data_IF_311157541357
#
_entry.id   IF_311157541357
#
_cell.length_a   1.000
_cell.length_b   1.000
_cell.length_c   1.000
_cell.angle_alpha   90.00
_cell.angle_beta   90.00
_cell.angle_gamma   90.00
#
_symmetry.space_group_name_H-M   'P 1'
#
loop_
_entity.id
_entity.type
_entity.pdbx_description
1 polymer ?
#
# COMPACT_ATOMS: atom_id res chain seq x y z
N UNK A 1 7.59 -10.77 -25.18
CA UNK A 1 6.36 -10.75 -25.66
C UNK A 1 5.95 -12.36 -25.23
N UNK A 2 4.41 -12.07 -24.14
CA UNK A 2 3.99 -13.84 -23.76
C UNK A 2 3.52 -13.78 -24.85
N UNK A 3 3.07 -14.95 -25.32
CA UNK A 3 2.32 -15.44 -26.45
C UNK A 3 0.47 -15.01 -26.05
N UNK A 4 -0.02 -15.32 -25.04
CA UNK A 4 -1.60 -15.55 -24.76
C UNK A 4 -2.16 -14.75 -23.88
N UNK A 5 -1.94 -13.67 -24.72
CA UNK A 5 -3.43 -12.59 -24.48
C UNK A 5 -3.76 -11.52 -25.61
N UNK A 6 -4.90 -11.87 -26.21
CA UNK A 6 -4.90 -11.23 -27.93
C UNK A 6 -5.59 -9.63 -27.32
N UNK A 7 -5.85 -9.21 -26.03
CA UNK A 7 -6.67 -7.75 -25.84
C UNK A 7 -5.67 -7.42 -24.73
N UNK A 8 -4.58 -6.38 -25.16
CA UNK A 8 -4.03 -5.12 -24.00
C UNK A 8 -5.24 -3.98 -23.96
N UNK A 9 -6.03 -3.90 -22.80
CA UNK A 9 -6.84 -2.58 -22.53
C UNK A 9 -5.75 -1.65 -22.35
N UNK A 10 -5.56 -0.68 -23.23
CA UNK A 10 -4.75 0.50 -23.49
C UNK A 10 -5.83 1.10 -22.35
N UNK A 11 -5.13 1.94 -21.23
CA UNK A 11 -5.40 2.56 -20.43
C UNK A 11 -5.91 4.02 -21.34
N UNK A 12 -7.20 4.94 -21.44
CA UNK A 12 -7.30 5.51 -22.34
C UNK A 12 -6.56 7.32 -21.55
N UNK A 13 -5.48 7.48 -22.86
CA UNK A 13 -4.08 8.20 -22.50
C UNK A 13 -4.74 9.57 -21.88
N UNK A 14 -5.88 9.55 -21.61
CA UNK A 14 -6.11 11.26 -21.05
C UNK A 14 -6.54 11.00 -19.41
N UNK A 15 -6.04 11.27 -18.75
CA UNK A 15 -6.73 11.80 -17.03
C UNK A 15 -7.63 10.35 -16.50
N UNK A 16 -6.89 9.52 -16.14
CA UNK A 16 -7.40 9.01 -14.96
C UNK A 16 -7.97 9.80 -13.99
N UNK A 17 -8.97 10.52 -13.76
CA UNK A 17 -9.30 10.62 -12.54
C UNK A 17 -10.02 9.37 -11.55
N UNK A 18 -8.72 9.39 -10.27
CA UNK A 18 -8.56 8.33 -9.20
C UNK A 18 -10.04 8.71 -8.39
N UNK A 19 -10.94 7.83 -9.16
CA UNK A 19 -12.36 7.90 -8.03
C UNK A 19 -12.14 7.08 -7.40
N UNK A 20 -12.42 7.39 -6.03
CA UNK A 20 -13.09 6.28 -5.10
C UNK A 20 -14.29 5.36 -5.90
N UNK A 21 -14.01 4.59 -6.02
CA UNK A 21 -15.21 3.55 -6.15
C UNK A 21 -15.17 2.56 -5.33
N UNK A 22 -16.62 1.18 -5.06
CA UNK A 22 -16.98 0.62 -4.39
C UNK A 22 -15.78 -0.01 -4.04
N UNK A 23 -16.16 -0.40 -2.24
CA UNK A 23 -15.19 -0.36 -1.24
C UNK A 23 -14.14 0.51 -0.72
N UNK A 24 -14.11 1.74 -1.60
CA UNK A 24 -13.06 2.83 -1.31
C UNK A 24 -11.73 2.35 -1.94
N UNK A 25 -11.66 1.79 -3.18
CA UNK A 25 -10.58 1.66 -4.13
C UNK A 25 -10.36 2.22 -4.62
N UNK A 26 -8.95 3.01 -5.30
CA UNK A 26 -8.64 3.54 -5.85
C UNK A 26 -8.33 3.56 -7.27
N UNK A 27 -9.69 3.80 -8.12
CA UNK A 27 -9.84 3.48 -9.10
C UNK A 27 -10.26 1.92 -10.16
N UNK A 28 -10.37 1.94 -10.83
CA UNK A 28 -10.79 1.04 -12.02
C UNK A 28 -9.76 0.06 -11.99
N UNK A 29 -8.29 0.75 -12.19
CA UNK A 29 -7.14 -0.04 -12.24
C UNK A 29 -6.47 0.22 -10.64
N UNK A 30 -7.44 -0.04 -9.69
CA UNK A 30 -6.61 -0.53 -8.45
C UNK A 30 -5.21 -1.64 -8.55
N UNK A 31 -4.38 -0.78 -8.76
CA UNK A 31 -3.56 -2.07 -8.44
C UNK A 31 -3.20 -3.18 -7.48
N UNK A 32 -3.69 -3.61 -6.70
CA UNK A 32 -4.41 -4.57 -5.58
C UNK A 32 -5.31 -5.38 -6.63
N UNK A 33 -6.30 -5.37 -7.17
CA UNK A 33 -7.28 -5.97 -8.18
C UNK A 33 -6.77 -6.44 -9.28
N UNK A 34 -6.44 -5.55 -10.34
CA UNK A 34 -5.97 -5.55 -11.81
C UNK A 34 -4.30 -5.91 -12.17
N UNK A 35 -3.79 -6.56 -12.97
CA UNK A 35 -2.36 -6.48 -13.53
C UNK A 35 -2.22 -5.13 -14.11
N UNK A 36 -0.82 -4.51 -13.47
CA UNK A 36 -0.88 -2.93 -13.64
C UNK A 36 -0.48 -3.46 -15.17
N UNK A 37 -0.54 -2.07 -15.80
CA UNK A 37 0.27 -1.88 -17.65
C UNK A 37 1.87 -1.38 -16.58
N UNK A 38 2.43 -2.23 -16.80
CA UNK A 38 3.87 -1.86 -16.41
C UNK A 38 4.70 -0.48 -17.27
N UNK A 39 4.65 0.24 -16.16
CA UNK A 39 5.06 1.55 -16.32
C UNK A 39 6.86 1.44 -16.62
N UNK A 40 7.12 1.93 -17.12
CA UNK A 40 8.82 1.97 -17.06
C UNK A 40 9.52 3.01 -15.95
N UNK A 41 8.91 4.09 -15.79
CA UNK A 41 9.01 4.79 -14.48
C UNK A 41 8.27 4.37 -12.84
N UNK A 42 7.50 3.17 -12.97
CA UNK A 42 7.15 2.72 -11.61
C UNK A 42 7.02 1.25 -11.48
N UNK A 43 8.37 0.45 -11.76
CA UNK A 43 8.65 -1.02 -11.83
C UNK A 43 8.28 -1.08 -10.78
N UNK A 44 8.07 -1.17 -9.72
CA UNK A 44 8.29 -1.47 -8.25
C UNK A 44 6.86 -1.98 -8.33
N UNK A 45 5.91 -0.84 -8.57
CA UNK A 45 4.45 -1.59 -8.63
C UNK A 45 3.69 -3.08 -9.35
N UNK A 46 4.87 -3.76 -10.33
CA UNK A 46 4.78 -5.17 -10.74
C UNK A 46 5.25 -6.08 -9.52
N UNK A 47 6.16 -5.77 -8.64
CA UNK A 47 6.92 -6.37 -7.20
C UNK A 47 5.79 -6.60 -5.94
N UNK A 48 4.41 -5.98 -6.53
CA UNK A 48 3.81 -5.77 -5.54
C UNK A 48 2.80 -6.93 -5.18
N UNK A 49 3.06 -7.35 -3.64
CA UNK A 49 2.70 -8.85 -3.37
C UNK A 49 1.45 -9.24 -3.65
N UNK A 50 0.87 -10.40 -4.03
CA UNK A 50 -0.83 -10.35 -4.29
C UNK A 50 -1.07 -10.95 -3.20
N UNK A 51 -2.60 -10.93 -3.57
CA UNK A 51 -3.59 -10.94 -1.67
C UNK A 51 -3.18 -12.29 -1.20
N UNK A 52 -3.05 -12.04 0.31
CA UNK A 52 -2.38 -13.17 0.87
C UNK A 52 -4.18 -13.55 1.46
N UNK A 53 -4.03 -15.30 1.56
CA UNK A 53 -5.31 -16.17 2.21
C UNK A 53 -5.04 -16.38 3.53
N UNK A 54 -3.97 -16.62 3.92
CA UNK A 54 -3.17 -17.18 5.17
C UNK A 54 -3.29 -15.63 6.29
N UNK A 55 -3.99 -16.23 7.16
CA UNK A 55 -4.32 -15.05 8.43
C UNK A 55 -2.70 -14.67 8.77
N UNK A 56 -2.00 -15.99 9.02
CA UNK A 56 -0.78 -15.69 9.29
C UNK A 56 0.66 -14.96 9.20
N UNK A 57 0.06 -14.91 7.58
CA UNK A 57 0.92 -13.94 6.83
C UNK A 57 0.87 -12.36 7.31
N UNK A 58 2.10 -11.80 7.82
CA UNK A 58 2.24 -10.59 8.40
C UNK A 58 1.40 -9.35 7.14
N UNK A 59 1.13 -9.47 5.52
CA UNK A 59 0.66 -8.93 5.09
C UNK A 59 -0.62 -9.23 4.74
N UNK A 60 -1.35 -10.04 5.75
CA UNK A 60 -2.62 -10.52 5.36
C UNK A 60 -3.47 -9.38 5.70
N UNK A 61 -3.49 -7.74 7.12
CA UNK A 61 -4.12 -6.64 7.20
C UNK A 61 -4.20 -5.96 5.89
N UNK A 62 -3.08 -6.36 5.09
CA UNK A 62 -3.14 -5.31 3.63
C UNK A 62 -4.43 -5.75 2.95
N UNK A 63 -4.73 -6.76 2.72
CA UNK A 63 -6.08 -7.33 1.86
C UNK A 63 -7.33 -7.33 2.69
N UNK A 64 -7.68 -7.35 3.98
CA UNK A 64 -9.29 -7.06 4.32
C UNK A 64 -9.53 -5.98 4.03
N UNK A 65 -10.93 -6.13 3.39
CA UNK A 65 -11.62 -4.82 2.88
C UNK A 65 -11.96 -4.45 4.20
N UNK A 66 -12.44 -2.94 4.32
CA UNK A 66 -12.67 -2.33 5.40
C UNK A 66 -14.15 -2.26 5.91
N UNK A 67 -14.60 -2.30 6.95
CA UNK A 67 -16.05 -2.48 6.80
C UNK A 67 -16.24 -1.45 7.84
N UNK A 68 -17.82 -1.38 8.28
CA UNK A 68 -17.77 -0.82 9.39
C UNK A 68 -18.28 -1.11 10.94
N UNK A 69 -17.60 -2.67 10.65
CA UNK A 69 -17.05 -3.64 11.92
C UNK A 69 -16.04 -2.64 12.63
N UNK A 70 -15.10 -2.26 11.42
CA UNK A 70 -13.85 -1.81 11.89
C UNK A 70 -13.60 -0.49 12.75
N UNK A 71 -14.98 0.13 12.86
CA UNK A 71 -14.80 1.46 13.50
C UNK A 71 -15.95 1.88 14.55
N UNK A 72 -15.35 2.77 15.86
CA UNK A 72 -16.40 2.64 17.07
C UNK A 72 -16.57 4.05 16.85
N UNK A 73 -17.63 4.39 17.41
CA UNK A 73 -17.94 6.12 17.32
C UNK A 73 -17.85 6.29 18.73
N UNK A 74 -16.67 7.19 18.72
CA UNK A 74 -16.41 7.62 20.17
C UNK A 74 -17.27 8.61 21.62
N UNK A 75 -18.73 8.94 20.77
CA UNK A 75 -19.43 9.82 21.50
C UNK A 75 -21.04 9.48 21.10
N UNK A 76 -21.65 9.07 21.99
CA UNK A 76 -22.89 8.79 22.17
C UNK A 76 -24.20 10.39 22.07
N UNK A 77 -23.20 10.86 23.42
CA UNK A 77 -24.35 11.76 23.96
C UNK A 77 -23.92 12.81 22.96
N UNK A 78 -23.07 13.14 23.12
CA UNK A 78 -22.97 14.64 21.56
C UNK A 78 -23.69 14.91 20.26
N UNK A 79 -23.87 15.66 19.86
CA UNK A 79 -25.15 15.77 18.93
C UNK A 79 -23.90 15.92 17.51
N UNK A 80 -22.87 15.78 17.32
CA UNK A 80 -21.77 15.06 16.46
C UNK A 80 -21.34 13.72 16.42
N UNK A 81 -22.51 12.81 15.87
CA UNK A 81 -23.26 11.34 16.16
C UNK A 81 -22.33 10.59 15.11
N UNK A 82 -21.41 11.11 14.75
CA UNK A 82 -20.82 10.26 13.45
C UNK A 82 -19.05 10.34 13.94
N UNK A 83 -18.63 10.88 14.71
CA UNK A 83 -17.45 10.63 14.98
C UNK A 83 -16.92 9.85 15.26
N UNK A 84 -15.89 8.80 15.50
CA UNK A 84 -15.40 7.46 15.92
C UNK A 84 -13.60 7.47 15.57
N UNK A 85 -12.98 6.03 16.32
CA UNK A 85 -11.84 5.92 15.74
C UNK A 85 -11.91 4.46 15.26
N UNK A 86 -10.85 4.30 14.27
CA UNK A 86 -10.71 2.79 14.45
C UNK A 86 -10.38 1.78 15.16
N UNK A 87 -11.18 0.48 15.14
CA UNK A 87 -11.17 -0.18 16.27
C UNK A 87 -9.63 -0.58 16.69
N UNK A 88 -9.38 -0.54 18.46
CA UNK A 88 -7.89 -0.85 18.92
C UNK A 88 -7.77 -2.30 17.81
N UNK A 89 -8.06 -3.56 18.16
CA UNK A 89 -7.59 -4.42 17.19
C UNK A 89 -7.26 -4.55 15.72
N UNK A 90 -7.97 -3.94 15.42
CA UNK A 90 -7.45 -3.76 14.02
C UNK A 90 -7.04 -2.60 13.86
N UNK A 91 -6.52 -1.64 14.36
CA UNK A 91 -5.34 -0.42 14.15
C UNK A 91 -3.95 -1.34 14.88
N UNK A 92 -4.07 -1.90 15.95
CA UNK A 92 -2.73 -2.75 16.22
C UNK A 92 -1.92 -3.39 14.79
N UNK A 93 -3.55 -4.36 14.26
CA UNK A 93 -2.98 -4.88 13.13
C UNK A 93 -2.27 -4.37 12.03
N UNK A 94 -2.60 -2.89 11.60
CA UNK A 94 -2.03 -2.32 10.85
C UNK A 94 -0.84 -1.79 10.85
N UNK A 95 -0.67 -1.34 12.33
CA UNK A 95 0.72 -0.21 13.17
C UNK A 95 1.62 -1.48 12.41
N UNK A 96 1.40 -3.10 13.69
CA UNK A 96 2.61 -4.33 12.91
C UNK A 96 2.85 -4.27 12.08
N UNK A 97 1.94 -4.89 11.22
CA UNK A 97 2.02 -4.87 9.45
C UNK A 97 3.30 -3.88 8.93
N UNK A 98 2.47 -2.43 9.29
CA UNK A 98 3.26 -1.13 8.92
C UNK A 98 4.94 -1.43 9.49
N UNK A 99 5.14 -1.49 11.09
CA UNK A 99 6.32 -1.49 10.91
C UNK A 99 7.14 -2.30 11.06
N UNK A 100 6.63 -3.20 10.30
CA UNK A 100 7.09 -4.73 10.32
C UNK A 100 8.30 -4.29 8.47
N UNK A 101 7.18 -3.61 8.06
CA UNK A 101 7.42 -2.67 6.72
C UNK A 101 8.66 -1.77 6.86
N UNK A 102 8.79 -0.79 7.46
CA UNK A 102 9.59 -0.12 8.10
C UNK A 102 10.89 -0.41 8.58
N UNK A 103 10.81 -1.72 9.32
CA UNK A 103 12.29 -2.12 10.13
C UNK A 103 12.63 -2.80 8.68
N UNK A 104 12.29 -3.02 7.98
CA UNK A 104 13.03 -3.75 6.72
C UNK A 104 14.05 -2.86 5.97
N UNK A 105 13.51 -2.00 5.90
CA UNK A 105 14.41 -0.88 5.48
C UNK A 105 15.73 -0.47 5.23
N UNK A 106 16.45 -1.28 4.74
CA UNK A 106 17.71 -1.41 4.54
C UNK A 106 18.55 0.01 3.91
N UNK A 107 19.40 0.67 4.58
CA UNK A 107 20.49 1.66 4.66
C UNK A 107 20.50 1.96 3.06
N UNK A 108 20.91 1.56 2.34
CA UNK A 108 21.09 1.83 0.62
C UNK A 108 19.31 2.76 0.38
N UNK A 109 18.43 1.91 0.98
CA UNK A 109 17.37 2.06 -0.17
C UNK A 109 16.46 3.64 1.32
N UNK A 110 16.65 4.42 1.96
CA UNK A 110 16.99 5.29 2.19
C UNK A 110 17.23 6.64 2.19
N UNK A 111 18.14 6.26 0.60
CA UNK A 111 18.41 7.39 0.02
C UNK A 111 17.81 7.38 -1.03
N UNK A 112 16.59 6.76 -1.13
CA UNK A 112 15.99 6.71 -2.49
C UNK A 112 14.45 7.74 -1.81
N UNK A 113 14.29 8.67 -2.35
CA UNK A 113 13.31 10.01 -2.08
C UNK A 113 11.92 9.16 -1.93
N UNK A 114 11.06 8.13 -2.94
CA UNK A 114 10.32 7.59 -2.80
C UNK A 114 10.19 6.92 -1.41
N UNK A 115 11.25 6.20 -0.57
CA UNK A 115 10.91 5.34 0.35
C UNK A 115 11.22 5.98 1.67
N UNK A 116 11.94 7.17 1.25
CA UNK A 116 11.77 8.11 2.52
C UNK A 116 10.68 9.22 2.68
N UNK A 117 9.98 9.27 1.61
CA UNK A 117 8.45 10.28 1.57
C UNK A 117 8.12 9.60 2.11
N UNK A 118 7.57 7.71 1.20
CA UNK A 118 6.72 6.93 1.55
C UNK A 118 6.65 6.26 3.16
N UNK A 119 7.49 6.59 3.84
CA UNK A 119 7.50 5.85 5.23
C UNK A 119 7.91 7.12 6.26
N UNK A 120 7.97 8.68 5.59
CA UNK A 120 7.18 9.52 6.77
C UNK A 120 5.90 9.61 6.52
N UNK A 121 5.31 9.24 5.41
CA UNK A 121 4.14 9.40 5.08
C UNK A 121 2.88 8.20 5.52
N UNK A 122 3.84 7.13 5.47
CA UNK A 122 3.19 6.00 6.37
C UNK A 122 2.59 6.61 8.60
N UNK A 123 4.47 6.48 8.27
CA UNK A 123 3.97 6.65 9.87
C UNK A 123 3.48 8.16 10.40
N UNK A 124 2.95 9.15 9.38
CA UNK A 124 1.84 9.79 9.62
C UNK A 124 0.62 9.45 9.42
N UNK A 125 0.22 8.77 8.99
CA UNK A 125 -0.74 7.91 8.73
C UNK A 125 -1.62 7.01 9.76
N UNK A 126 -0.54 6.39 10.47
CA UNK A 126 -0.44 5.29 11.46
C UNK A 126 -0.76 6.63 12.66
N UNK A 127 -0.13 7.20 12.91
CA UNK A 127 -0.30 8.39 13.83
C UNK A 127 -2.12 9.04 13.87
N UNK A 128 -2.88 8.36 12.94
CA UNK A 128 -3.90 9.41 12.72
C UNK A 128 -4.83 8.39 13.08
N UNK A 129 -4.22 6.78 13.27
CA UNK A 129 -5.23 6.19 13.52
C UNK A 129 -6.13 6.33 15.30
N UNK A 130 -6.07 7.20 15.82
CA UNK A 130 -6.59 7.07 16.77
C UNK A 130 -7.29 8.61 17.00
N UNK A 131 -7.27 9.25 15.56
CA UNK A 131 -7.75 10.74 15.70
C UNK A 131 -9.36 10.66 15.56
N UNK A 132 -10.37 10.79 15.82
CA UNK A 132 -11.68 11.06 15.80
C UNK A 132 -11.97 11.83 13.93
N UNK A 133 -12.68 10.61 13.33
CA UNK A 133 -12.75 10.90 11.91
C UNK A 133 -14.27 10.15 12.05
N UNK A 134 -15.04 10.68 10.56
CA UNK A 134 -15.97 10.14 10.54
C UNK A 134 -16.07 8.85 9.71
N UNK A 135 -16.84 7.46 10.12
CA UNK A 135 -16.74 6.62 9.50
C UNK A 135 -15.91 6.29 7.77
N UNK A 136 -16.13 7.21 6.62
CA UNK A 136 -15.56 7.82 5.98
C UNK A 136 -14.31 7.93 5.54
N UNK A 137 -13.81 8.14 6.68
CA UNK A 137 -12.58 9.12 6.31
C UNK A 137 -11.79 8.04 7.02
N UNK A 138 -12.42 7.19 8.18
CA UNK A 138 -11.62 6.33 8.79
C UNK A 138 -11.33 5.17 8.11
N UNK A 139 -12.11 4.55 6.99
CA UNK A 139 -11.74 3.64 6.25
C UNK A 139 -11.13 4.32 4.87
N UNK A 140 -10.98 5.21 4.89
CA UNK A 140 -10.13 5.77 3.93
C UNK A 140 -8.62 5.53 4.66
N UNK A 141 -8.52 6.04 5.29
CA UNK A 141 -7.52 6.10 6.40
C UNK A 141 -7.01 4.34 6.39
N UNK A 142 -7.56 4.04 7.26
CA UNK A 142 -7.00 2.22 6.54
C UNK A 142 -6.94 1.80 4.96
N UNK A 143 -7.41 2.12 3.62
CA UNK A 143 -7.02 1.60 2.49
C UNK A 143 -5.60 2.61 2.15
N UNK A 144 -5.30 3.84 2.95
CA UNK A 144 -4.31 4.54 2.62
C UNK A 144 -3.62 3.59 2.95
N UNK A 145 -2.60 3.11 4.33
CA UNK A 145 -2.24 2.39 5.18
C UNK A 145 -1.74 1.15 4.23
N UNK A 146 -2.76 0.58 4.11
CA UNK A 146 -3.06 -0.68 3.31
C UNK A 146 -1.87 -0.58 1.93
N UNK A 147 -2.44 0.15 1.13
CA UNK A 147 -1.38 0.31 -0.40
C UNK A 147 -0.26 1.17 0.10
N UNK A 148 -0.07 2.21 1.18
CA UNK A 148 1.40 2.58 1.10
C UNK A 148 2.24 1.58 1.99
N UNK A 149 1.85 0.37 2.67
CA UNK A 149 2.78 -0.66 2.96
C UNK A 149 2.93 -1.61 1.79
N UNK A 150 1.89 -1.90 0.94
CA UNK A 150 2.47 -2.53 -0.10
C UNK A 150 3.65 -2.08 -1.45
N UNK A 151 2.93 -0.58 -1.47
CA UNK A 151 3.99 -0.06 -2.00
C UNK A 151 5.72 0.14 -1.98
N UNK A 152 5.95 0.32 -0.40
CA UNK A 152 6.99 1.01 0.35
C UNK A 152 7.49 -0.57 0.39
N UNK A 153 7.30 -1.69 0.54
CA UNK A 153 7.27 -2.99 0.53
C UNK A 153 8.40 -3.11 -0.93
N UNK A 154 7.34 -3.05 -2.00
CA UNK A 154 7.85 -3.54 -3.31
C UNK A 154 8.39 -2.54 -3.91
N UNK A 155 8.72 -1.21 -3.11
CA UNK A 155 10.33 -0.56 -4.19
C UNK A 155 11.14 -0.89 -3.25
N UNK A 156 11.08 -1.44 -2.08
CA UNK A 156 12.03 -1.67 -1.21
C UNK A 156 13.02 -3.08 -2.00
N UNK A 157 11.91 -3.77 -2.11
CA UNK A 157 12.22 -5.24 -2.45
C UNK A 157 13.35 -4.85 -4.56
N UNK A 158 12.61 -4.02 -5.19
CA UNK A 158 13.08 -3.27 -6.34
C UNK A 158 14.58 -2.70 -6.79
N UNK A 159 14.59 -2.01 -5.06
CA UNK A 159 16.12 -1.28 -4.55
C UNK A 159 17.13 -2.34 -4.56
N UNK A 160 16.25 -3.43 -3.80
CA UNK A 160 17.43 -4.80 -3.37
C UNK A 160 17.85 -5.67 -4.48
N UNK A 161 16.81 -5.88 -5.56
CA UNK A 161 17.23 -6.85 -7.19
C UNK A 161 18.38 -5.90 -8.05
N UNK A 162 17.81 -4.90 -7.96
CA UNK A 162 18.63 -4.11 -8.94
C UNK A 162 20.25 -3.69 -8.09
N UNK A 163 20.27 -3.46 -6.95
CA UNK A 163 21.51 -3.92 -6.43
C UNK A 163 22.42 -4.94 -7.09
N UNK A 164 21.48 -5.89 -6.50
CA UNK A 164 22.60 -7.40 -7.01
C UNK A 164 22.39 -7.58 -8.88
N UNK A 165 21.91 -6.52 -9.48
CA UNK A 165 22.42 -6.79 -11.22
C UNK A 165 23.75 -6.10 -11.22
N UNK A 166 23.44 -5.26 -10.21
CA UNK A 166 24.96 -4.25 -10.40
C UNK A 166 26.28 -5.23 -10.14
N UNK A 167 26.31 -5.56 -9.01
CA UNK A 167 27.55 -6.46 -8.44
C UNK A 167 27.78 -7.33 -9.49
N UNK A 168 26.77 -8.36 -10.08
CA UNK A 168 26.89 -9.40 -10.92
C UNK A 168 27.96 -8.64 -12.24
N UNK A 169 27.36 -7.42 -12.27
CA UNK A 169 28.27 -6.81 -13.52
C UNK A 169 29.37 -6.50 -13.80
N UNK A 170 29.66 -6.19 -12.56
CA UNK A 170 30.78 -5.50 -12.07
C UNK A 170 31.90 -6.74 -11.83
N UNK A 171 31.77 -8.04 -11.67
CA UNK A 171 32.21 -9.48 -11.44
C UNK A 171 32.60 -9.97 -13.03
N UNK A 172 31.42 -9.70 -14.07
CA UNK A 172 31.74 -10.04 -15.05
C UNK A 172 32.66 -8.62 -15.72
N UNK A 173 33.09 -7.85 -15.30
CA UNK A 173 33.75 -6.81 -16.13
C UNK A 173 35.39 -6.75 -15.86
N UNK A 174 35.49 -7.30 -14.52
CA UNK A 174 36.96 -7.84 -13.69
C UNK A 174 37.41 -9.02 -14.34
N UNK A 175 37.08 -9.54 -15.65
CA UNK A 175 37.08 -10.90 -16.10
C UNK A 175 37.94 -10.63 -17.59
#
# INVERSE_FOLDING_TARGET
MSPNVNYLYAPPLNMSQVRLRRERHFGRDDPLYHPQPFLLSTPHLALIITPQVDIQNKFYPAWIVPRNEHFVKRDTSSPRTDMGVVIEDFAKLLITMAESVLKNIHDDARTDKFVTEGAWGLQLELSRLEVPATLEQCLLRIRIIQRHVLELDARVRALTLNASDHEQDLVLLEK
#
